data_IF_823754686866
#
_entry.id   IF_823754686866
#
_cell.length_a   1.000
_cell.length_b   1.000
_cell.length_c   1.000
_cell.angle_alpha   90.00
_cell.angle_beta   90.00
_cell.angle_gamma   90.00
#
_symmetry.space_group_name_H-M   'P 1'
#
loop_
_entity.id
_entity.type
_entity.pdbx_description
1 polymer ?
#
# COMPACT_ATOMS: atom_id res chain seq x y z
N UNK A 1 71.98 -9.86 -0.25
CA UNK A 1 70.52 -10.18 -0.10
C UNK A 1 70.55 -8.99 0.98
N UNK A 2 69.82 -7.60 0.30
CA UNK A 2 69.19 -7.24 1.37
C UNK A 2 68.43 -6.00 0.23
N UNK A 3 66.83 -6.48 0.41
CA UNK A 3 65.26 -6.28 0.32
C UNK A 3 64.98 -4.98 0.37
N UNK A 4 64.61 -4.02 -0.74
CA UNK A 4 64.81 -2.62 -0.46
C UNK A 4 63.80 -2.31 0.17
N UNK A 5 63.56 -1.72 1.68
CA UNK A 5 63.15 -0.81 2.58
C UNK A 5 61.50 0.05 1.93
N UNK A 6 61.79 0.20 0.49
CA UNK A 6 60.57 0.93 0.07
C UNK A 6 59.38 0.41 -0.18
N UNK A 7 59.69 -0.64 -0.39
CA UNK A 7 58.16 -1.28 -0.95
C UNK A 7 56.98 -1.65 0.71
N UNK A 8 57.78 -1.66 1.41
CA UNK A 8 56.67 -1.97 2.78
C UNK A 8 55.87 -0.42 2.96
N UNK A 9 56.68 0.84 2.69
CA UNK A 9 56.01 1.75 2.82
C UNK A 9 55.11 2.39 1.95
N UNK A 10 54.93 2.25 0.47
CA UNK A 10 54.59 1.98 -0.86
C UNK A 10 52.73 0.94 -0.15
N UNK A 11 53.12 -0.16 0.54
CA UNK A 11 51.93 -0.85 0.42
C UNK A 11 51.06 -0.28 1.69
N UNK A 12 51.51 0.11 2.91
CA UNK A 12 50.94 1.25 3.74
C UNK A 12 50.03 2.35 3.10
N UNK A 13 50.60 3.36 2.38
CA UNK A 13 50.09 4.52 1.97
C UNK A 13 48.75 3.96 1.25
N UNK A 14 48.95 3.18 0.55
CA UNK A 14 48.09 2.35 -0.46
C UNK A 14 46.83 1.94 0.13
N UNK A 15 47.09 1.04 1.52
CA UNK A 15 46.18 0.72 2.89
C UNK A 15 45.48 1.76 3.36
N UNK A 16 46.04 2.73 3.50
CA UNK A 16 45.61 4.07 3.97
C UNK A 16 44.95 4.61 3.12
N UNK A 17 45.16 4.95 1.82
CA UNK A 17 44.27 5.29 1.10
C UNK A 17 43.02 4.59 0.65
N UNK A 18 42.95 3.62 0.86
CA UNK A 18 41.90 2.05 0.00
C UNK A 18 40.76 2.04 1.67
N UNK A 19 41.39 2.56 2.45
CA UNK A 19 40.32 3.00 3.79
C UNK A 19 40.00 4.01 3.70
N UNK A 20 40.63 4.95 3.83
CA UNK A 20 39.90 6.63 3.60
C UNK A 20 39.42 6.36 2.20
N UNK A 21 39.54 5.47 1.01
CA UNK A 21 38.25 5.54 -0.05
C UNK A 21 36.84 4.79 0.46
N UNK A 22 36.70 3.86 1.63
CA UNK A 22 36.07 3.01 2.05
C UNK A 22 35.57 4.03 3.17
N UNK A 23 35.64 4.30 3.96
CA UNK A 23 34.99 5.48 4.83
C UNK A 23 34.71 6.30 4.11
N UNK A 24 34.55 7.36 2.81
CA UNK A 24 34.30 8.42 1.71
C UNK A 24 32.71 7.72 1.12
N UNK A 25 32.88 6.60 1.15
CA UNK A 25 31.52 5.31 0.80
C UNK A 25 30.41 5.44 1.21
N UNK A 26 30.55 5.32 2.76
CA UNK A 26 29.93 5.65 3.55
C UNK A 26 28.97 6.53 4.55
N UNK A 27 29.08 7.75 3.83
CA UNK A 27 29.06 9.14 4.43
C UNK A 27 27.68 9.83 3.66
N UNK A 28 27.34 9.04 2.48
CA UNK A 28 25.77 9.55 2.15
C UNK A 28 24.91 8.50 1.49
N UNK A 29 24.48 8.28 2.59
CA UNK A 29 22.48 8.15 2.73
C UNK A 29 22.10 9.12 2.99
N UNK A 30 22.00 10.67 2.55
CA UNK A 30 21.00 11.71 2.48
C UNK A 30 19.63 11.20 2.37
N UNK A 31 18.68 11.29 3.52
CA UNK A 31 17.55 10.74 3.11
C UNK A 31 16.79 11.44 2.24
N UNK A 32 16.23 10.49 1.52
CA UNK A 32 15.55 11.00 0.17
C UNK A 32 14.83 12.59 0.75
N UNK A 33 14.72 13.50 0.11
CA UNK A 33 13.26 14.55 0.30
C UNK A 33 12.70 14.27 0.38
N UNK A 34 12.17 14.53 1.77
CA UNK A 34 10.80 14.09 2.60
C UNK A 34 9.74 15.12 1.26
N UNK A 35 8.88 14.66 0.52
CA UNK A 35 7.80 15.37 -0.24
C UNK A 35 6.94 16.09 0.59
N UNK A 36 6.85 17.21 0.39
CA UNK A 36 5.37 17.73 0.90
C UNK A 36 4.27 17.51 1.13
N UNK A 37 3.84 16.61 2.32
CA UNK A 37 2.48 16.47 2.76
C UNK A 37 1.73 17.48 1.98
N UNK A 38 0.65 16.95 1.25
CA UNK A 38 -0.32 17.71 0.25
C UNK A 38 -1.82 17.83 1.33
N UNK A 39 -2.00 18.67 1.63
CA UNK A 39 -3.33 19.25 2.47
C UNK A 39 -4.63 19.00 1.66
N UNK A 40 -4.42 18.21 0.60
CA UNK A 40 -5.66 17.71 -0.34
C UNK A 40 -6.84 16.56 0.44
N UNK A 41 -6.20 16.64 1.54
CA UNK A 41 -7.07 15.38 2.66
C UNK A 41 -8.19 16.74 3.63
N UNK A 42 -7.68 17.41 4.36
CA UNK A 42 -8.60 18.52 4.67
C UNK A 42 -9.92 18.70 4.04
N UNK A 43 -10.07 18.80 2.89
CA UNK A 43 -11.25 18.64 2.32
C UNK A 43 -12.77 17.39 2.91
N UNK A 44 -11.25 16.41 2.96
CA UNK A 44 -12.54 15.36 3.09
C UNK A 44 -12.68 14.45 4.58
N UNK A 45 -12.42 15.68 5.03
CA UNK A 45 -12.18 15.16 6.61
C UNK A 45 -13.76 15.33 7.14
N UNK A 46 -14.33 14.48 8.33
CA UNK A 46 -15.74 14.31 8.67
C UNK A 46 -15.36 14.10 10.20
N UNK A 47 -16.49 14.79 10.79
CA UNK A 47 -16.07 14.76 12.11
C UNK A 47 -16.30 13.11 12.82
N UNK A 48 -15.94 13.28 13.69
CA UNK A 48 -16.28 12.23 14.57
C UNK A 48 -17.99 11.49 14.77
N UNK A 49 -18.69 12.65 15.07
CA UNK A 49 -20.09 12.69 15.09
C UNK A 49 -20.79 12.53 13.54
N UNK A 50 -20.50 13.08 12.31
CA UNK A 50 -20.73 12.42 11.05
C UNK A 50 -20.27 11.23 11.02
N UNK A 51 -19.06 10.41 10.84
CA UNK A 51 -19.12 9.27 11.19
C UNK A 51 -19.57 8.53 11.30
N UNK A 52 -20.05 8.67 13.19
CA UNK A 52 -21.28 7.70 13.83
C UNK A 52 -22.72 7.99 13.24
N UNK A 53 -22.80 8.50 12.77
CA UNK A 53 -24.29 8.80 11.55
C UNK A 53 -23.93 7.99 10.74
N UNK A 54 -23.30 7.68 9.99
CA UNK A 54 -22.89 6.59 8.30
C UNK A 54 -22.18 5.44 8.91
N UNK A 55 -22.07 5.33 10.54
CA UNK A 55 -21.82 3.83 10.98
C UNK A 55 -23.04 3.03 11.43
N UNK A 56 -24.07 4.08 12.40
CA UNK A 56 -24.95 3.49 12.74
C UNK A 56 -26.07 3.11 11.50
N UNK A 57 -26.00 4.11 10.09
CA UNK A 57 -26.91 3.68 9.09
C UNK A 57 -26.79 2.36 8.20
N UNK A 58 -25.59 1.94 8.20
CA UNK A 58 -24.73 0.74 7.90
C UNK A 58 -25.27 -0.08 8.72
N UNK A 59 -25.35 -0.18 9.83
CA UNK A 59 -25.55 -1.20 10.77
C UNK A 59 -26.87 -1.52 11.00
N UNK A 60 -27.67 -0.30 11.23
CA UNK A 60 -29.28 -0.79 11.00
C UNK A 60 -29.80 -1.27 9.48
N UNK A 61 -28.95 -1.03 8.82
CA UNK A 61 -29.02 -1.31 6.99
C UNK A 61 -28.71 -2.42 6.68
N UNK A 62 -27.23 -2.33 5.81
CA UNK A 62 -26.97 -3.40 5.09
C UNK A 62 -26.33 -4.45 5.90
N UNK A 63 -25.61 -4.11 7.21
CA UNK A 63 -25.78 -5.17 7.92
C UNK A 63 -26.48 -6.17 8.77
N UNK A 64 -27.57 -5.68 8.89
CA UNK A 64 -28.68 -6.31 9.24
C UNK A 64 -28.81 -7.54 7.94
N UNK A 65 -29.10 -6.75 6.65
CA UNK A 65 -29.37 -8.21 5.65
C UNK A 65 -28.18 -8.71 5.73
N UNK A 66 -26.71 -8.54 5.48
CA UNK A 66 -25.29 -9.16 5.48
C UNK A 66 -25.66 -10.79 6.94
N UNK A 67 -25.88 -10.10 7.45
CA UNK A 67 -26.04 -10.98 9.03
C UNK A 67 -27.42 -11.92 9.02
N UNK A 68 -28.35 -11.34 8.43
CA UNK A 68 -29.73 -12.81 7.99
C UNK A 68 -29.14 -13.77 7.31
N UNK A 69 -28.68 -13.02 5.55
CA UNK A 69 -27.81 -14.27 5.09
C UNK A 69 -27.00 -15.14 5.36
N UNK A 70 -26.73 -15.01 6.59
CA UNK A 70 -25.14 -15.62 7.68
C UNK A 70 -25.97 -15.96 8.55
N UNK A 71 -27.33 -16.65 8.50
CA UNK A 71 -28.02 -17.65 9.88
C UNK A 71 -27.50 -17.06 10.78
N UNK A 72 -27.81 -15.48 10.65
CA UNK A 72 -27.59 -14.17 12.22
C UNK A 72 -26.24 -14.41 12.84
N UNK A 73 -24.57 -14.53 12.13
CA UNK A 73 -23.56 -14.54 12.26
C UNK A 73 -23.09 -12.94 11.35
N UNK A 74 -22.97 -11.97 12.63
CA UNK A 74 -22.74 -10.59 11.50
C UNK A 74 -21.11 -10.89 10.83
N UNK A 75 -21.33 -9.74 10.18
CA UNK A 75 -20.34 -9.71 9.21
C UNK A 75 -19.38 -8.60 9.45
N UNK A 76 -18.48 -8.09 8.87
CA UNK A 76 -17.26 -7.34 9.46
C UNK A 76 -18.09 -5.52 8.99
N UNK A 77 -17.73 -4.62 10.30
CA UNK A 77 -18.08 -3.57 9.81
C UNK A 77 -17.09 -2.49 9.53
N UNK A 78 -16.11 -2.77 10.27
CA UNK A 78 -14.66 -1.91 9.72
C UNK A 78 -13.51 -2.66 9.24
N UNK A 79 -12.62 -1.99 9.26
CA UNK A 79 -11.71 -2.72 9.00
C UNK A 79 -10.12 -2.09 9.47
N UNK A 80 -9.10 -2.32 10.39
CA UNK A 80 -8.28 -1.65 10.79
C UNK A 80 -6.73 -2.42 9.88
N UNK A 81 -5.71 -1.25 9.89
CA UNK A 81 -4.82 -1.25 9.35
C UNK A 81 -3.62 -0.58 10.48
N UNK A 82 -2.59 -1.19 11.12
CA UNK A 82 -1.87 0.09 11.59
C UNK A 82 -1.32 0.78 10.56
N UNK A 83 -0.92 1.97 11.06
CA UNK A 83 -0.22 3.66 10.13
C UNK A 83 1.10 2.49 9.43
N UNK A 84 1.82 1.91 10.06
CA UNK A 84 3.01 1.54 10.11
C UNK A 84 2.82 0.65 8.64
N UNK A 85 2.15 0.17 8.65
CA UNK A 85 1.62 -1.08 7.55
C UNK A 85 1.00 -0.36 5.98
N UNK A 86 0.56 0.72 6.84
CA UNK A 86 0.17 1.97 5.86
C UNK A 86 0.64 2.44 5.02
N UNK A 87 1.91 3.41 6.26
CA UNK A 87 2.80 4.40 5.55
C UNK A 87 3.97 3.16 4.29
N UNK A 88 4.34 2.07 4.83
CA UNK A 88 5.06 0.98 3.95
C UNK A 88 4.50 0.80 2.95
N UNK A 89 3.06 0.12 2.61
CA UNK A 89 2.45 0.24 1.46
C UNK A 89 2.50 1.08 0.37
N UNK A 90 1.69 2.51 1.05
CA UNK A 90 1.97 3.81 0.20
C UNK A 90 3.39 4.27 -0.43
N UNK A 91 4.37 3.73 0.27
CA UNK A 91 5.83 3.90 -0.19
C UNK A 91 6.38 2.70 -0.73
N UNK A 92 6.10 1.63 -0.98
CA UNK A 92 5.79 0.67 -1.81
C UNK A 92 4.69 1.02 -3.36
N UNK A 93 4.22 1.60 -2.77
CA UNK A 93 3.07 2.14 -4.37
C UNK A 93 4.02 3.03 -4.91
N UNK A 94 4.28 4.10 -4.06
CA UNK A 94 4.48 5.16 -5.10
C UNK A 94 6.16 5.19 -5.62
N UNK A 95 7.28 4.24 -4.80
CA UNK A 95 8.30 3.44 -5.11
C UNK A 95 8.25 2.94 -6.81
N UNK A 96 7.54 1.98 -6.68
CA UNK A 96 7.07 0.88 -7.59
C UNK A 96 6.38 1.97 -9.08
N UNK A 97 5.62 2.62 -8.95
CA UNK A 97 5.08 3.66 -9.74
C UNK A 97 6.18 4.52 -10.60
N UNK A 98 7.05 4.92 -9.97
CA UNK A 98 7.99 5.74 -9.81
C UNK A 98 8.68 4.53 -11.20
N UNK A 99 9.35 3.53 -10.69
CA UNK A 99 10.36 2.75 -11.65
C UNK A 99 9.52 2.57 -12.44
N UNK A 100 8.49 2.24 -12.66
CA UNK A 100 7.72 2.03 -13.80
C UNK A 100 7.40 3.26 -14.78
N UNK A 101 7.33 4.54 -14.45
CA UNK A 101 6.94 5.83 -14.94
C UNK A 101 5.92 6.19 -15.35
N UNK A 102 5.33 5.71 -14.10
CA UNK A 102 3.37 6.00 -13.59
C UNK A 102 2.88 6.91 -13.06
N UNK A 103 1.90 7.47 -13.84
CA UNK A 103 1.57 9.26 -13.13
C UNK A 103 0.07 8.80 -12.20
N UNK A 104 0.20 9.26 -11.44
CA UNK A 104 -0.81 9.50 -10.50
C UNK A 104 -0.75 8.36 -9.39
N UNK A 105 -0.17 7.91 -9.05
CA UNK A 105 -0.52 6.84 -8.08
C UNK A 105 -1.56 6.92 -7.62
N UNK A 106 -2.41 5.96 -6.93
CA UNK A 106 -3.62 6.14 -5.88
C UNK A 106 -3.51 4.79 -5.27
N UNK A 107 -4.91 4.39 -4.62
CA UNK A 107 -4.97 3.44 -3.90
C UNK A 107 -6.91 2.81 -4.20
N UNK A 108 -6.89 1.97 -4.61
CA UNK A 108 -8.24 1.37 -4.36
C UNK A 108 -8.57 0.59 -3.56
N UNK A 109 -9.85 0.33 -2.79
CA UNK A 109 -10.18 -0.33 -1.89
C UNK A 109 -11.06 -0.89 -2.50
N UNK A 110 -11.11 -2.68 -2.65
CA UNK A 110 -11.80 -3.64 -3.09
C UNK A 110 -12.79 -4.13 -1.39
N UNK A 111 -14.28 -4.77 -1.98
CA UNK A 111 -15.06 -5.63 -0.98
C UNK A 111 -14.13 -6.98 -1.70
N UNK A 112 -14.00 -8.48 -0.94
CA UNK A 112 -13.72 -9.35 -0.96
C UNK A 112 -14.27 -10.20 -0.08
N UNK A 113 -14.40 -11.68 -0.59
CA UNK A 113 -15.07 -12.49 0.60
C UNK A 113 -14.17 -13.94 0.46
N UNK A 114 -13.70 -13.91 1.75
CA UNK A 114 -13.15 -15.32 2.12
C UNK A 114 -13.76 -16.32 1.74
N UNK A 115 -12.95 -17.45 0.46
CA UNK A 115 -13.53 -18.66 0.45
C UNK A 115 -13.60 -19.82 1.48
N UNK A 116 -14.79 -20.44 1.21
CA UNK A 116 -14.68 -21.43 2.55
C UNK A 116 -13.66 -22.36 2.84
N UNK A 117 -12.66 -22.47 1.95
CA UNK A 117 -11.84 -23.10 1.24
C UNK A 117 -10.41 -22.54 1.13
N UNK A 118 -10.40 -21.35 1.96
CA UNK A 118 -9.19 -20.77 1.67
C UNK A 118 -7.71 -21.16 2.20
N UNK A 119 -6.48 -21.47 1.32
CA UNK A 119 -5.08 -21.71 2.47
C UNK A 119 -5.12 -21.00 3.69
N UNK A 120 -4.55 -21.55 4.18
CA UNK A 120 -4.56 -21.21 5.78
C UNK A 120 -3.09 -19.94 6.17
N UNK A 121 -2.25 -19.88 5.05
CA UNK A 121 -1.02 -19.61 4.83
C UNK A 121 -0.41 -18.55 4.03
N UNK A 122 -1.84 -18.26 3.56
CA UNK A 122 -1.80 -17.22 2.43
C UNK A 122 -2.75 -16.21 2.13
N UNK A 123 -3.63 -16.47 3.07
CA UNK A 123 -5.07 -15.27 2.79
C UNK A 123 -5.56 -14.70 3.96
N UNK A 124 -5.80 -15.72 5.05
CA UNK A 124 -6.39 -15.89 6.33
C UNK A 124 -6.35 -16.76 7.34
N UNK A 125 -6.89 -16.19 8.65
CA UNK A 125 -6.90 -17.56 9.08
C UNK A 125 -8.09 -18.45 8.94
N UNK A 126 -8.13 -19.69 9.06
CA UNK A 126 -9.29 -20.37 8.95
C UNK A 126 -10.89 -20.33 9.27
N UNK A 127 -11.05 -19.31 10.27
CA UNK A 127 -12.11 -19.26 10.72
C UNK A 127 -12.86 -18.02 10.08
N UNK A 128 -11.98 -16.93 9.19
CA UNK A 128 -12.58 -16.15 8.58
C UNK A 128 -13.34 -16.50 7.11
N UNK A 129 -12.98 -17.48 6.94
CA UNK A 129 -13.86 -18.42 5.83
C UNK A 129 -15.39 -18.09 5.62
N UNK A 130 -15.58 -17.86 4.45
CA UNK A 130 -16.78 -17.10 4.12
C UNK A 130 -17.29 -15.86 4.54
N UNK A 131 -16.09 -14.97 5.24
CA UNK A 131 -16.48 -13.21 5.83
C UNK A 131 -16.38 -12.19 4.95
N UNK A 132 -16.58 -11.36 4.45
CA UNK A 132 -16.49 -10.38 3.70
C UNK A 132 -14.82 -10.05 4.12
N UNK A 133 -14.25 -9.55 3.58
CA UNK A 133 -13.33 -8.53 3.46
C UNK A 133 -12.85 -7.45 2.61
N UNK A 134 -11.78 -6.26 2.67
CA UNK A 134 -11.26 -5.76 1.83
C UNK A 134 -9.73 -5.69 1.46
N UNK A 135 -9.24 -5.43 0.56
CA UNK A 135 -7.71 -5.33 -0.09
C UNK A 135 -7.51 -3.93 -1.01
N UNK A 136 -6.57 -3.67 -0.77
CA UNK A 136 -5.88 -2.12 -1.31
C UNK A 136 -5.21 -2.84 -2.69
N UNK A 137 -5.65 -2.25 -3.77
CA UNK A 137 -4.99 -2.31 -4.78
C UNK A 137 -4.30 -1.35 -5.70
N UNK A 138 -3.20 -0.93 -5.65
CA UNK A 138 -2.46 -0.03 -6.64
C UNK A 138 -3.18 0.51 -7.90
N UNK A 139 -3.51 1.80 -7.93
CA UNK A 139 -3.32 2.40 -9.10
C UNK A 139 -2.67 3.35 -9.86
N UNK A 140 -3.04 3.56 -11.01
CA UNK A 140 -2.07 4.65 -12.00
C UNK A 140 -2.46 5.35 -13.39
N UNK A 141 -2.58 6.40 -13.49
CA UNK A 141 -2.47 6.78 -14.86
C UNK A 141 -1.23 5.87 -16.12
N UNK A 142 -1.10 5.53 -17.06
CA UNK A 142 -0.61 5.11 -17.78
C UNK A 142 -0.17 6.56 -18.68
N UNK A 143 1.26 6.69 -19.16
CA UNK A 143 1.19 7.49 -20.24
C UNK A 143 1.60 6.35 -21.58
N UNK A 144 0.35 6.89 -22.39
CA UNK A 144 0.69 6.23 -23.64
C UNK A 144 1.55 7.22 -24.73
N UNK A 145 2.22 6.57 -24.96
CA UNK A 145 3.69 7.56 -25.74
C UNK A 145 2.80 6.58 -26.79
N UNK A 146 1.83 7.66 -27.87
CA UNK A 146 1.09 7.25 -28.99
C UNK A 146 2.74 7.46 -30.02
N UNK A 147 2.74 6.53 -30.60
CA UNK A 147 4.10 6.92 -31.63
C UNK A 147 3.83 5.66 -32.10
N UNK A 148 2.74 5.50 -33.16
CA UNK A 148 1.90 5.13 -33.87
C UNK A 148 0.82 5.59 -34.55
N UNK A 149 0.90 5.96 -35.99
CA UNK A 149 -0.16 6.16 -36.64
C UNK A 149 -1.30 7.50 -36.40
N UNK A 150 -0.57 8.34 -37.36
CA UNK A 150 -1.44 9.63 -37.68
C UNK A 150 -2.79 9.39 -38.56
N UNK A 151 -3.55 10.70 -38.28
CA UNK A 151 -4.97 10.54 -38.74
C UNK A 151 -6.05 9.66 -37.95
N UNK A 152 -6.77 10.55 -36.93
CA UNK A 152 -8.05 10.78 -36.62
C UNK A 152 -8.37 11.61 -35.87
N UNK A 153 -8.73 12.99 -36.60
CA UNK A 153 -9.51 14.15 -36.24
C UNK A 153 -11.05 13.60 -35.33
N UNK A 154 -10.68 12.87 -33.92
CA UNK A 154 -11.67 13.44 -33.18
C UNK A 154 -10.79 12.98 -31.27
N UNK A 155 -10.21 14.06 -30.93
CA UNK A 155 -9.75 13.88 -29.75
C UNK A 155 -10.86 13.74 -28.88
N UNK A 156 -10.92 12.40 -28.28
CA UNK A 156 -11.62 11.26 -27.38
C UNK A 156 -10.01 11.76 -26.53
N UNK A 157 -10.38 12.63 -25.91
CA UNK A 157 -9.75 12.69 -24.50
C UNK A 157 -10.02 11.31 -23.52
N UNK A 158 -9.51 10.09 -24.13
CA UNK A 158 -10.00 9.13 -23.27
C UNK A 158 -9.21 9.48 -22.17
N UNK A 159 -9.87 10.09 -20.97
CA UNK A 159 -10.31 9.78 -19.50
C UNK A 159 -8.89 9.39 -18.63
N UNK A 160 -8.95 10.73 -17.76
CA UNK A 160 -8.16 10.82 -16.68
C UNK A 160 -8.27 9.92 -15.34
N UNK A 161 -8.91 8.26 -16.17
CA UNK A 161 -9.30 7.58 -14.85
C UNK A 161 -7.59 6.66 -14.65
N UNK A 162 -8.13 6.69 -13.55
CA UNK A 162 -6.84 5.56 -12.33
C UNK A 162 -6.95 4.36 -13.19
N UNK A 163 -6.15 3.27 -13.43
CA UNK A 163 -6.55 1.75 -13.70
C UNK A 163 -5.46 1.34 -12.58
N UNK A 164 -6.43 -0.25 -12.54
CA UNK A 164 -5.57 -1.00 -11.61
C UNK A 164 -4.04 -1.12 -12.33
N UNK A 165 -2.78 -1.01 -11.40
CA UNK A 165 -1.62 -1.88 -11.86
C UNK A 165 -1.67 -3.29 -11.17
N UNK A 166 -2.37 -3.67 -12.37
CA UNK A 166 -2.02 -5.56 -11.91
C UNK A 166 -0.88 -6.42 -11.74
N UNK A 167 -0.01 -6.17 -11.69
CA UNK A 167 1.99 -6.44 -11.70
C UNK A 167 2.08 -5.81 -10.17
N UNK A 168 1.79 -4.85 -9.21
CA UNK A 168 1.69 -4.88 -7.87
C UNK A 168 0.96 -5.42 -7.32
N UNK A 169 1.30 -5.69 -6.17
CA UNK A 169 0.91 -7.00 -5.25
C UNK A 169 0.31 -5.68 -4.54
N UNK A 170 -1.29 -6.85 -3.71
CA UNK A 170 -2.33 -5.82 -2.95
C UNK A 170 -2.24 -6.51 -1.69
N UNK A 171 -2.15 -5.33 -0.75
CA UNK A 171 -2.48 -5.44 0.89
C UNK A 171 -3.52 -5.93 1.15
N UNK A 172 -3.63 -7.41 1.77
CA UNK A 172 -5.07 -7.79 2.37
C UNK A 172 -4.45 -8.48 3.44
N UNK A 173 -4.38 -7.47 4.53
CA UNK A 173 -3.71 -8.00 6.26
C UNK A 173 -5.35 -7.24 7.33
N UNK A 174 -6.20 -7.23 7.02
CA UNK A 174 -7.85 -6.58 7.73
C UNK A 174 -7.44 -7.52 8.82
N UNK A 175 -7.21 -7.41 10.03
CA UNK A 175 -8.42 -8.01 11.32
C UNK A 175 -9.61 -7.90 10.83
N UNK A 176 -10.26 -8.79 10.77
CA UNK A 176 -11.70 -8.97 10.43
C UNK A 176 -12.54 -8.61 11.77
N UNK A 177 -13.66 -7.45 11.68
CA UNK A 177 -13.93 -6.03 12.84
C UNK A 177 -15.39 -5.62 12.52
N UNK A 178 -15.74 -6.17 13.19
CA UNK A 178 -15.61 -7.39 14.38
C UNK A 178 -15.05 -8.74 14.02
N UNK A 179 -14.23 -9.52 14.99
CA UNK A 179 -13.93 -11.04 14.35
C UNK A 179 -15.41 -11.38 15.28
N UNK A 180 -16.00 -12.85 14.45
CA UNK A 180 -17.14 -13.14 14.94
C UNK A 180 -16.44 -13.61 16.57
N UNK A 181 -17.95 -13.66 17.12
CA UNK A 181 -17.72 -13.45 18.60
C UNK A 181 -17.51 -12.40 19.52
N UNK A 182 -17.02 -11.06 19.12
CA UNK A 182 -16.63 -9.69 19.87
C UNK A 182 -17.28 -9.03 20.19
N UNK A 183 -18.19 -8.76 21.19
CA UNK A 183 -19.38 -7.52 22.17
C UNK A 183 -19.09 -6.61 21.42
N UNK A 184 -20.10 -6.13 20.71
CA UNK A 184 -20.12 -4.81 19.83
C UNK A 184 -20.35 -3.72 21.11
N UNK A 185 -20.60 -3.48 22.14
CA UNK A 185 -21.16 -2.92 23.33
C UNK A 185 -20.23 -1.67 23.67
N UNK A 186 -18.92 -1.57 22.91
CA UNK A 186 -18.15 -0.48 23.12
C UNK A 186 -17.78 0.20 21.82
N UNK A 187 -18.00 -0.25 20.52
CA UNK A 187 -18.03 -0.02 19.44
C UNK A 187 -18.96 1.35 19.20
N UNK A 188 -18.02 2.58 18.56
CA UNK A 188 -18.35 3.80 18.27
C UNK A 188 -19.68 4.09 18.38
#
# INVERSE_FOLDING_TARGET
MKTPFLFKKLSWLFAILISSFCMLSCTRCSEPPKEPVSNSYKKKLISYKEGRVLYNEYSRTNNVVLTRSRNGEPDSRWYWFSVEDLEGYIKYVKETAKKQKLKNPGIRIYMGKYPMNHPKNKMAKPEYAGYQTIFLVPTAQNLKRDSTTAMSRTMKLTTDENTNVTEMQVLNMTNLAPPPKVSTADMP
#
